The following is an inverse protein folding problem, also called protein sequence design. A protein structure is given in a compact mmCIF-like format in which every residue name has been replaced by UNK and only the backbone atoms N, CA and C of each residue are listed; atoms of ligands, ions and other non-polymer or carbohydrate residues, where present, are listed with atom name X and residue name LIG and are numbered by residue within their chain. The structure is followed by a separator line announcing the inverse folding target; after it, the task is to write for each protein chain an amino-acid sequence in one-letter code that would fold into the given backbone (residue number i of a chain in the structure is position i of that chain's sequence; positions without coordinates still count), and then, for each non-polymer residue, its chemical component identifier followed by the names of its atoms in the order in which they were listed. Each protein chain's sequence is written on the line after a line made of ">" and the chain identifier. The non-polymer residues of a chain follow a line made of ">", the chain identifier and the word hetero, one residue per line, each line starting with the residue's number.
data_IF_005730199389
#
_entry.id   IF_005730199389
#
_cell.length_a   1.000
_cell.length_b   1.000
_cell.length_c   1.000
_cell.angle_alpha   90.00
_cell.angle_beta   90.00
_cell.angle_gamma   90.00
#
_symmetry.space_group_name_H-M   'P 1'
#
loop_
_entity.id
_entity.type
_entity.pdbx_description
1 polymer ?
#
# COMPACT_ATOMS: atom_id res chain seq x y z
N UNK A 1 -13.08 -13.37 15.92
CA UNK A 1 -12.66 -12.70 14.68
C UNK A 1 -13.40 -11.59 14.05
N UNK A 2 -12.91 -10.23 14.22
CA UNK A 2 -14.33 -9.57 14.24
C UNK A 2 -13.69 -8.77 12.73
N UNK A 3 -12.79 -8.66 12.18
CA UNK A 3 -12.36 -8.35 10.82
C UNK A 3 -11.50 -9.51 10.21
N UNK A 4 -11.95 -9.22 9.29
CA UNK A 4 -11.14 -10.04 7.63
C UNK A 4 -9.60 -8.89 7.43
N UNK A 5 -8.68 -9.55 7.32
CA UNK A 5 -6.92 -8.76 6.60
C UNK A 5 -6.64 -9.72 6.04
N UNK A 6 -5.70 -9.06 5.21
CA UNK A 6 -4.83 -9.65 4.24
C UNK A 6 -3.86 -9.01 3.73
N UNK A 7 -2.70 -9.75 3.23
CA UNK A 7 -1.25 -9.13 2.62
C UNK A 7 -2.00 -9.33 0.98
N UNK A 8 -1.62 -7.93 0.59
CA UNK A 8 -2.17 -7.80 -1.00
C UNK A 8 -0.69 -7.70 -1.96
N UNK A 9 -0.20 -7.95 -2.44
CA UNK A 9 1.05 -8.23 -3.05
C UNK A 9 0.97 -8.38 -4.88
N UNK A 10 1.33 -7.80 -5.42
CA UNK A 10 1.73 -8.22 -7.07
C UNK A 10 0.76 -8.29 -7.64
N UNK A 11 -0.40 -7.23 -7.13
CA UNK A 11 -1.21 -6.72 -8.30
C UNK A 11 -1.11 -4.56 -8.29
N UNK A 12 -1.21 -4.14 -9.18
CA UNK A 12 -1.92 -2.84 -9.81
C UNK A 12 -2.66 -1.99 -9.07
N UNK A 13 -3.87 -3.15 -9.07
CA UNK A 13 -5.27 -2.97 -7.87
C UNK A 13 -5.69 -3.81 -7.29
N UNK A 14 -6.35 -3.77 -6.28
CA UNK A 14 -7.22 -5.28 -5.57
C UNK A 14 -7.74 -5.94 -6.57
N UNK A 15 -8.01 -7.05 -6.33
CA UNK A 15 -8.98 -7.87 -7.21
C UNK A 15 -10.39 -7.98 -7.17
N UNK A 16 -10.96 -6.98 -7.23
CA UNK A 16 -12.50 -6.61 -7.43
C UNK A 16 -13.09 -7.99 -6.48
N UNK A 17 -13.06 -9.49 -7.29
CA UNK A 17 -13.69 -10.63 -6.97
C UNK A 17 -13.86 -11.06 -5.84
N UNK A 18 -11.95 -11.20 -5.61
CA UNK A 18 -11.16 -11.90 -4.50
C UNK A 18 -12.12 -10.58 -3.37
N UNK A 19 -11.86 -9.28 -3.32
CA UNK A 19 -12.49 -8.43 -2.25
C UNK A 19 -13.29 -8.63 -1.89
N UNK A 20 -14.69 -8.44 -2.84
CA UNK A 20 -16.07 -8.79 -2.53
C UNK A 20 -16.34 -10.41 -1.88
N UNK A 21 -15.73 -11.35 -2.82
CA UNK A 21 -15.90 -12.85 -2.01
C UNK A 21 -15.46 -13.29 -0.24
N UNK A 22 -14.28 -12.41 -0.15
CA UNK A 22 -13.79 -12.15 1.57
C UNK A 22 -15.00 -11.59 2.71
N UNK A 23 -15.03 -10.55 1.71
CA UNK A 23 -16.69 -10.20 2.29
C UNK A 23 -17.45 -11.01 2.64
N UNK A 24 -18.66 -11.29 1.57
CA UNK A 24 -19.25 -12.11 1.46
C UNK A 24 -19.44 -13.27 2.12
N UNK A 25 -17.77 -13.76 1.95
CA UNK A 25 -17.87 -15.58 3.21
C UNK A 25 -17.27 -15.49 4.35
N UNK A 26 -16.91 -13.65 4.79
CA UNK A 26 -16.69 -13.95 6.05
C UNK A 26 -18.06 -13.28 6.78
N UNK A 27 -18.61 -12.49 5.97
CA UNK A 27 -19.74 -11.66 6.93
C UNK A 27 -18.97 -10.42 7.20
N UNK A 28 -17.75 -10.20 7.74
CA UNK A 28 -17.01 -9.04 8.61
C UNK A 28 -16.47 -8.40 7.52
N UNK A 29 -16.22 -6.97 8.38
CA UNK A 29 -15.66 -5.51 7.14
C UNK A 29 -13.87 -6.38 7.02
N UNK A 30 -13.89 -5.97 5.79
CA UNK A 30 -12.26 -6.36 5.48
C UNK A 30 -11.05 -5.43 5.19
N UNK A 31 -9.70 -5.77 5.62
CA UNK A 31 -8.93 -4.69 5.86
C UNK A 31 -7.62 -5.12 5.08
N UNK A 32 -6.76 -4.54 4.11
CA UNK A 32 -5.75 -4.96 3.93
C UNK A 32 -4.36 -4.23 4.40
N UNK A 33 -3.74 -5.20 4.96
CA UNK A 33 -2.74 -4.86 6.46
C UNK A 33 -1.36 -4.88 5.64
N UNK A 34 -0.98 -5.10 4.21
CA UNK A 34 0.48 -4.51 3.60
C UNK A 34 -0.18 -4.60 1.91
N UNK A 35 0.64 -3.49 1.77
CA UNK A 35 0.68 -3.49 -0.64
C UNK A 35 1.74 -2.41 0.21
N UNK A 36 2.17 -2.68 -1.34
CA UNK A 36 3.73 -1.29 -1.55
C UNK A 36 4.00 -1.23 -3.03
N UNK A 37 4.81 -0.85 -3.53
CA UNK A 37 5.40 -0.53 -4.58
C UNK A 37 6.63 0.01 -3.89
N UNK A 38 7.98 -0.59 -5.12
CA UNK A 38 9.32 0.17 -5.18
C UNK A 38 9.77 1.25 -5.68
N UNK A 39 10.33 2.37 -5.77
CA UNK A 39 10.92 3.32 -6.78
C UNK A 39 12.50 2.74 -6.94
N UNK A 40 12.95 2.71 -8.24
CA UNK A 40 14.00 2.56 -9.21
C UNK A 40 15.02 4.00 -8.55
N UNK A 41 13.92 5.01 -8.14
CA UNK A 41 14.74 6.56 -8.25
C UNK A 41 15.15 6.25 -6.32
N UNK A 42 15.12 5.44 -5.88
CA UNK A 42 15.71 5.21 -4.73
C UNK A 42 17.43 4.53 -4.42
N UNK A 43 17.42 4.92 -3.50
CA UNK A 43 19.88 4.25 -3.69
C UNK A 43 19.21 3.10 -3.50
N UNK A 44 18.09 2.35 -3.34
CA UNK A 44 18.12 1.13 -3.06
C UNK A 44 18.47 0.13 -4.03
N UNK A 45 18.57 -0.97 -4.13
CA UNK A 45 19.10 -1.71 -5.23
C UNK A 45 17.40 -2.80 -5.63
N UNK A 46 16.55 -2.91 -4.80
CA UNK A 46 15.61 -3.10 -5.26
C UNK A 46 14.93 -5.00 -5.88
N UNK A 47 16.22 -5.55 -5.03
CA UNK A 47 16.42 -6.94 -5.78
C UNK A 47 15.04 -7.78 -4.81
N UNK A 48 15.02 -7.43 -3.90
CA UNK A 48 14.41 -8.01 -2.54
C UNK A 48 12.96 -7.37 -2.42
N UNK A 49 11.90 -8.33 -1.85
CA UNK A 49 10.35 -7.79 -1.52
C UNK A 49 9.18 -7.55 -2.58
N UNK A 50 7.61 -7.81 -2.19
CA UNK A 50 6.87 -8.29 -2.90
C UNK A 50 6.16 -7.48 -3.89
N UNK A 51 7.23 -6.05 -3.76
CA UNK A 51 6.48 -5.01 -4.17
C UNK A 51 6.77 -5.20 -5.66
N UNK A 52 5.43 -4.73 -6.63
CA UNK A 52 6.42 -4.33 -7.97
C UNK A 52 7.15 -2.86 -8.17
N UNK A 53 8.26 -2.84 -8.97
CA UNK A 53 9.38 -1.69 -9.21
C UNK A 53 8.15 -0.62 -9.92
N UNK A 54 8.55 0.62 -9.81
CA UNK A 54 7.84 1.72 -10.57
C UNK A 54 9.39 2.54 -10.50
N UNK A 55 8.93 3.44 -11.62
CA UNK A 55 10.48 4.02 -12.08
C UNK A 55 10.97 5.24 -11.03
N UNK A 56 9.45 5.85 -10.21
CA UNK A 56 9.83 7.31 -9.52
C UNK A 56 8.92 7.16 -8.18
N UNK A 57 9.30 7.79 -7.22
CA UNK A 57 8.30 8.18 -6.17
C UNK A 57 7.36 8.80 -6.54
N UNK A 58 7.12 9.48 -7.57
CA UNK A 58 5.83 9.68 -7.75
C UNK A 58 4.64 8.66 -8.12
N UNK A 59 5.24 7.67 -9.04
CA UNK A 59 4.61 6.35 -9.19
C UNK A 59 4.30 5.43 -8.36
N UNK A 60 5.16 6.13 -7.25
CA UNK A 60 4.83 5.06 -5.79
C UNK A 60 3.13 5.71 -5.52
N UNK A 61 3.46 6.91 -5.67
CA UNK A 61 1.93 7.73 -4.76
C UNK A 61 1.00 7.52 -6.06
N UNK A 62 1.21 7.59 -7.42
CA UNK A 62 0.13 7.15 -8.48
C UNK A 62 -0.45 5.53 -8.09
N UNK A 63 -0.24 4.95 -7.67
CA UNK A 63 0.01 3.41 -7.05
C UNK A 63 -1.38 3.28 -5.85
N UNK A 64 -0.27 3.90 -5.00
CA UNK A 64 -0.93 4.26 -3.41
C UNK A 64 -2.42 4.36 -3.72
N UNK A 65 -2.75 5.67 -4.87
CA UNK A 65 -4.13 6.32 -4.98
C UNK A 65 -4.76 5.40 -5.94
N UNK A 66 -4.19 4.79 -7.38
CA UNK A 66 -5.34 3.82 -7.38
C UNK A 66 -5.43 2.35 -6.83
N UNK A 67 -4.77 2.06 -6.08
CA UNK A 67 -5.31 0.81 -5.35
C UNK A 67 -5.74 1.07 -4.08
N UNK A 68 -5.50 2.14 -3.43
CA UNK A 68 -6.52 3.43 -2.64
C UNK A 68 -8.39 3.34 -2.84
N UNK A 69 -8.08 4.24 -3.74
CA UNK A 69 -9.99 4.25 -4.91
C UNK A 69 -10.63 3.03 -4.92
N UNK A 70 -9.61 1.68 -5.54
CA UNK A 70 -10.14 0.53 -5.82
C UNK A 70 -10.66 0.02 -4.35
N UNK A 71 -10.09 0.08 -3.12
CA UNK A 71 -10.21 -0.60 -1.92
C UNK A 71 -11.64 0.09 -1.39
N UNK A 72 -11.74 1.33 -1.34
CA UNK A 72 -12.95 2.58 -1.39
C UNK A 72 -14.39 2.04 -2.14
N UNK A 73 -13.93 1.86 -3.42
CA UNK A 73 -15.32 1.58 -3.82
C UNK A 73 -15.91 0.28 -3.82
N UNK A 74 -14.67 -0.71 -3.25
CA UNK A 74 -15.66 -2.19 -3.01
C UNK A 74 -16.38 -1.83 -1.90
N UNK A 75 -16.39 -0.87 -1.19
CA UNK A 75 -17.91 -0.40 0.01
C UNK A 75 -17.52 -1.78 1.20
N UNK A 76 -16.84 -2.50 0.88
CA UNK A 76 -16.59 -3.25 1.95
C UNK A 76 -15.25 -3.85 2.88
N UNK A 77 -14.15 -2.97 1.92
CA UNK A 77 -12.82 -2.83 2.55
C UNK A 77 -12.86 -1.11 3.92
N UNK A 78 -12.52 -1.62 5.32
CA UNK A 78 -12.66 -0.25 6.18
C UNK A 78 -11.33 -0.12 6.30
N UNK A 79 -10.52 0.05 5.75
CA UNK A 79 -8.64 0.44 5.92
C UNK A 79 -7.91 -0.30 5.49
N UNK A 80 -6.73 0.31 4.71
CA UNK A 80 -5.59 -0.28 4.82
C UNK A 80 -4.14 0.29 5.33
N UNK A 81 -3.04 -0.46 5.30
CA UNK A 81 -1.76 -0.18 5.40
C UNK A 81 -0.90 -0.23 4.28
N UNK A 82 -0.21 0.66 4.49
CA UNK A 82 1.02 0.38 3.67
C UNK A 82 2.12 -0.22 4.04
N UNK A 83 2.66 -0.89 3.18
CA UNK A 83 4.06 -1.48 4.11
C UNK A 83 5.67 -0.99 3.70
N UNK A 84 6.02 0.12 4.11
CA UNK A 84 6.18 -0.02 5.64
C UNK A 84 6.28 1.61 5.97
N UNK A 85 6.40 1.90 7.29
CA UNK A 85 6.72 3.52 7.23
C UNK A 85 8.24 3.55 7.26
N UNK A 86 9.17 2.92 7.35
CA UNK A 86 10.68 2.91 7.04
C UNK A 86 11.32 1.93 6.03
N UNK A 87 12.11 2.32 5.15
CA UNK A 87 13.43 1.73 4.03
C UNK A 87 13.65 0.80 6.07
N UNK A 88 14.50 -0.30 5.37
CA UNK A 88 15.42 -0.94 6.22
C UNK A 88 17.05 -0.14 5.35
N UNK A 89 17.68 -0.01 6.98
CA UNK A 89 19.34 -0.12 6.46
C UNK A 89 19.61 -1.33 5.97
N UNK A 90 20.21 -0.47 4.44
CA UNK A 90 20.80 -1.36 3.23
C UNK A 90 22.47 -2.00 4.52
N UNK A 91 22.90 -1.94 4.82
CA UNK A 91 24.14 -2.64 5.47
C UNK A 91 23.77 -3.38 6.76
N UNK A 92 22.73 -2.49 7.82
CA UNK A 92 22.20 -3.94 8.66
C UNK A 92 21.44 -5.44 7.95
N UNK A 93 22.62 -6.56 8.39
CA UNK A 93 22.40 -7.79 7.97
C UNK A 93 21.75 -8.45 8.73
N UNK A 94 20.89 -7.93 10.21
CA UNK A 94 19.79 -8.34 10.63
C UNK A 94 18.63 -8.33 10.16
N UNK A 95 17.97 -7.68 9.04
CA UNK A 95 17.19 -7.24 8.87
C UNK A 95 16.53 -8.47 8.14
N UNK A 96 15.32 -8.41 7.83
CA UNK A 96 14.32 -9.48 7.05
C UNK A 96 14.76 -9.48 6.13
N UNK A 97 15.57 -10.19 5.32
CA UNK A 97 15.95 -11.15 4.23
C UNK A 97 15.29 -11.24 2.92
N UNK A 98 14.15 -11.14 2.90
CA UNK A 98 13.02 -11.30 1.81
C UNK A 98 12.49 -9.96 1.59
N UNK A 99 12.98 -8.90 2.41
CA UNK A 99 12.79 -7.31 1.74
C UNK A 99 13.55 -6.49 2.01
N UNK A 100 15.45 -7.24 2.71
CA UNK A 100 16.07 -6.33 3.07
C UNK A 100 16.36 -4.88 2.37
N UNK A 101 16.62 -5.02 0.77
CA UNK A 101 16.95 -3.31 0.10
C UNK A 101 16.15 -3.55 -0.91
N UNK A 102 15.16 -3.12 -0.09
CA UNK A 102 13.29 -2.88 -0.90
C UNK A 102 13.08 -1.98 -0.57
N UNK A 103 12.81 -0.34 -1.79
CA UNK A 103 12.42 0.81 -1.34
C UNK A 103 10.71 0.42 -0.87
N UNK A 104 10.61 0.15 0.55
CA UNK A 104 8.99 0.37 0.77
C UNK A 104 8.65 1.15 1.59
N UNK A 105 9.54 1.85 2.47
CA UNK A 105 9.15 2.89 3.16
C UNK A 105 8.25 3.93 2.78
N UNK A 106 7.78 4.93 3.59
CA UNK A 106 7.65 6.17 3.41
C UNK A 106 8.66 6.87 3.84
N UNK A 107 9.53 6.74 4.51
CA UNK A 107 11.21 7.46 4.74
C UNK A 107 11.93 6.57 4.59
N UNK A 108 12.89 7.34 3.96
CA UNK A 108 14.36 6.36 4.41
C UNK A 108 14.78 5.76 5.36
N UNK A 109 15.35 5.16 5.22
CA UNK A 109 16.45 4.37 6.78
C UNK A 109 16.98 5.39 7.52
N UNK A 110 17.07 6.40 6.62
CA UNK A 110 17.86 7.39 7.71
C UNK A 110 17.05 8.79 7.76
N UNK A 111 15.26 8.29 7.83
CA UNK A 111 14.58 9.68 8.14
C UNK A 111 14.18 10.56 7.47
N UNK A 112 14.62 10.53 5.53
CA UNK A 112 14.32 11.62 4.96
C UNK A 112 13.17 11.03 4.11
N UNK A 113 12.12 11.85 3.87
CA UNK A 113 10.85 11.61 3.19
C UNK A 113 10.92 11.59 2.22
N UNK A 114 10.13 10.34 1.27
CA UNK A 114 9.90 10.72 0.08
C UNK A 114 8.24 11.58 -0.66
N UNK A 115 9.00 12.81 -0.44
CA UNK A 115 8.19 13.43 -0.40
C UNK A 115 6.89 13.03 -2.30
N UNK A 116 7.07 13.02 -3.00
CA UNK A 116 6.19 13.07 -3.79
C UNK A 116 5.03 11.49 -3.61
N UNK A 117 5.73 10.52 -2.90
CA UNK A 117 4.50 9.57 -2.51
C UNK A 117 3.73 10.24 -1.67
N UNK A 118 4.62 11.21 -0.28
CA UNK A 118 3.24 11.54 0.92
C UNK A 118 2.60 12.51 0.42
N UNK A 119 3.06 13.25 -0.44
CA UNK A 119 1.89 14.43 -1.45
C UNK A 119 0.55 13.62 -2.00
N UNK A 120 0.95 12.09 -2.39
CA UNK A 120 -0.17 11.92 -3.03
C UNK A 120 -0.76 11.09 -1.88
N UNK A 121 -0.43 10.18 -1.18
CA UNK A 121 -1.10 9.86 0.24
C UNK A 121 -1.84 10.57 0.58
N UNK A 122 -1.14 11.80 1.07
CA UNK A 122 -2.13 13.15 1.94
C UNK A 122 -3.10 13.68 0.90
N UNK A 123 -3.46 13.67 -0.64
CA UNK A 123 -4.08 13.95 -1.52
C UNK A 123 -5.16 13.19 -0.98
N UNK A 124 -4.96 12.36 -1.23
CA UNK A 124 -5.69 11.32 -1.09
C UNK A 124 -6.73 10.95 0.37
N UNK A 125 -5.91 10.43 1.30
CA UNK A 125 -6.08 10.44 2.90
C UNK A 125 -6.96 11.45 2.84
N UNK A 126 -6.88 13.15 2.71
CA UNK A 126 -7.71 14.09 2.98
C UNK A 126 -8.84 13.89 2.32
N UNK A 127 -9.24 13.16 1.34
CA UNK A 127 -10.32 13.10 1.27
C UNK A 127 -10.97 11.64 1.23
N UNK A 128 -10.61 10.35 1.85
CA UNK A 128 -11.18 9.49 2.40
C UNK A 128 -12.89 9.14 2.45
N UNK A 129 -13.07 10.16 3.65
CA UNK A 129 -14.46 9.97 4.08
C UNK A 129 -15.53 10.78 3.02
N UNK A 130 -15.27 11.58 1.90
CA UNK A 130 -15.98 12.05 1.01
C UNK A 130 -16.34 10.89 -0.29
N UNK A 131 -14.94 10.36 -0.38
CA UNK A 131 -15.25 9.48 -1.25
C UNK A 131 -16.31 8.45 -0.98
N UNK A 132 -15.77 7.60 0.71
CA UNK A 132 -16.55 6.22 0.74
C UNK A 132 -17.98 7.03 0.69
N UNK A 133 -18.26 8.30 0.82
CA UNK A 133 -19.40 8.77 0.82
C UNK A 133 -20.06 8.71 -0.96
N UNK A 134 -19.60 9.07 -1.27
CA UNK A 134 -19.50 8.69 -2.54
C UNK A 134 -19.78 7.41 -3.01
N UNK A 135 -18.91 6.31 -3.02
CA UNK A 135 -19.39 5.00 -3.28
C UNK A 135 -20.84 4.30 -2.77
N UNK A 136 -20.36 5.06 -1.41
CA UNK A 136 -21.69 3.98 -0.52
C UNK A 136 -23.12 4.51 -1.30
N UNK A 137 -23.46 5.89 -1.67
CA UNK A 137 -24.81 6.19 -2.90
C UNK A 137 -24.90 5.77 -4.08
N UNK A 138 -23.95 4.75 -4.50
CA UNK A 138 -24.04 4.40 -5.95
C UNK A 138 -25.29 2.94 -5.48
#
# INVERSE_FOLDING_TARGET
>A
MDIVSINHYQKWEPDAQAVQNWGAWSGKPFFVTEFYTKGEDSELPNNTGAGWNVRTQAERGYFYQNFALKLIESTVCVGWHWFTYQDNDPENENTDPSNRDSNKGMVTWDFQYYTPLLDNMEALNGNVYQLTRFYDAQ
#
